data_IF_209981663033
#
_entry.id   IF_209981663033
#
_cell.length_a   1.000
_cell.length_b   1.000
_cell.length_c   1.000
_cell.angle_alpha   90.00
_cell.angle_beta   90.00
_cell.angle_gamma   90.00
#
_symmetry.space_group_name_H-M   'P 1'
#
loop_
_entity.id
_entity.type
_entity.pdbx_description
1 polymer ?
#
# COMPACT_ATOMS: atom_id res chain seq x y z
N UNK A 1 18.02 -14.51 -8.36
CA UNK A 1 17.68 -13.48 -9.54
C UNK A 1 17.02 -14.89 -11.03
N UNK A 2 15.74 -14.99 -11.38
CA UNK A 2 15.45 -16.06 -12.78
C UNK A 2 16.78 -15.99 -13.66
N UNK A 3 17.36 -16.82 -14.28
CA UNK A 3 18.27 -16.24 -15.32
C UNK A 3 17.61 -16.11 -16.92
N UNK A 4 18.02 -15.20 -17.09
CA UNK A 4 17.91 -13.72 -18.71
C UNK A 4 17.10 -15.78 -20.03
N UNK A 5 17.93 -16.89 -20.11
CA UNK A 5 17.67 -17.79 -20.75
C UNK A 5 16.68 -18.71 -20.61
N UNK A 6 16.00 -18.42 -18.96
CA UNK A 6 14.79 -19.14 -18.64
C UNK A 6 13.53 -19.00 -19.15
N UNK A 7 13.92 -17.16 -18.65
CA UNK A 7 12.80 -17.01 -19.43
C UNK A 7 12.44 -16.41 -20.64
N UNK A 8 13.57 -16.99 -21.49
CA UNK A 8 13.41 -16.97 -23.07
C UNK A 8 12.62 -18.37 -23.80
N UNK A 9 13.01 -19.19 -22.71
CA UNK A 9 12.47 -20.96 -22.60
C UNK A 9 11.17 -20.60 -22.56
N UNK A 10 10.84 -20.35 -21.34
CA UNK A 10 9.40 -19.61 -20.79
C UNK A 10 8.33 -19.46 -21.45
N UNK A 11 8.68 -17.99 -21.85
CA UNK A 11 7.74 -17.72 -22.87
C UNK A 11 7.92 -18.32 -24.30
N UNK A 12 8.77 -19.02 -25.25
CA UNK A 12 8.79 -19.74 -26.14
C UNK A 12 7.39 -21.12 -26.25
N UNK A 13 7.79 -21.59 -24.51
CA UNK A 13 6.54 -22.60 -24.19
C UNK A 13 5.15 -22.03 -24.25
N UNK A 14 4.87 -20.93 -23.73
CA UNK A 14 3.27 -20.43 -22.87
C UNK A 14 3.10 -19.65 -24.80
N UNK A 15 1.51 -19.97 -24.84
CA UNK A 15 0.75 -18.65 -25.48
C UNK A 15 -0.11 -18.08 -25.03
N UNK A 16 0.32 -16.63 -25.33
CA UNK A 16 -0.09 -15.35 -24.66
C UNK A 16 -1.80 -15.51 -25.14
N UNK A 17 -2.44 -15.96 -26.24
CA UNK A 17 -3.49 -16.01 -26.82
C UNK A 17 -4.44 -17.02 -25.57
N UNK A 18 -3.70 -18.54 -24.91
CA UNK A 18 -4.51 -18.91 -23.77
C UNK A 18 -4.33 -18.35 -22.74
N UNK A 19 -3.08 -17.59 -22.15
CA UNK A 19 -2.86 -16.96 -20.83
C UNK A 19 -3.89 -15.33 -20.90
N UNK A 20 -4.10 -14.71 -22.27
CA UNK A 20 -4.92 -13.69 -22.20
C UNK A 20 -6.48 -14.29 -22.08
N UNK A 21 -7.18 -15.40 -22.61
CA UNK A 21 -8.10 -15.85 -22.82
C UNK A 21 -8.59 -16.23 -21.58
N UNK A 22 -8.13 -16.41 -21.32
CA UNK A 22 -8.70 -17.05 -19.59
C UNK A 22 -9.34 -15.74 -18.32
N UNK A 23 -8.78 -14.24 -19.23
CA UNK A 23 -9.06 -13.51 -18.62
C UNK A 23 -9.82 -12.36 -19.22
N UNK A 24 -9.99 -12.37 -20.54
CA UNK A 24 -10.43 -11.85 -21.58
C UNK A 24 -11.09 -12.44 -22.74
N UNK A 25 -12.67 -12.32 -23.30
CA UNK A 25 -13.55 -12.27 -24.43
C UNK A 25 -12.31 -12.66 -25.71
N UNK A 26 -11.45 -12.96 -26.23
CA UNK A 26 -10.98 -13.15 -27.45
C UNK A 26 -11.88 -13.38 -28.74
N UNK A 27 -11.83 -12.98 -29.65
CA UNK A 27 -12.80 -13.85 -31.17
C UNK A 27 -11.58 -13.41 -32.27
N UNK A 28 -11.48 -13.98 -32.85
CA UNK A 28 -10.54 -14.20 -34.06
C UNK A 28 -10.74 -12.67 -35.10
N UNK A 29 -9.79 -11.84 -35.52
CA UNK A 29 -9.71 -10.51 -35.92
C UNK A 29 -8.66 -11.09 -37.03
N UNK A 30 -8.80 -12.14 -38.35
CA UNK A 30 -7.34 -12.10 -38.82
C UNK A 30 -6.34 -13.20 -38.24
N UNK A 31 -5.29 -12.56 -38.56
CA UNK A 31 -4.33 -12.96 -37.86
C UNK A 31 -3.85 -13.01 -36.56
N UNK A 32 -4.81 -12.22 -36.46
CA UNK A 32 -4.42 -11.60 -34.36
C UNK A 32 -6.08 -11.95 -34.16
N UNK A 33 -6.17 -12.11 -32.82
CA UNK A 33 -7.20 -12.07 -31.96
C UNK A 33 -7.56 -10.55 -31.03
N UNK A 34 -8.47 -10.55 -31.19
CA UNK A 34 -9.06 -9.10 -30.57
C UNK A 34 -10.40 -9.39 -29.47
N UNK A 35 -10.08 -8.25 -28.15
CA UNK A 35 -11.01 -8.03 -27.23
C UNK A 35 -11.09 -7.06 -26.99
N UNK A 36 -12.14 -7.11 -25.98
CA UNK A 36 -12.34 -5.48 -25.18
C UNK A 36 -10.86 -5.41 -24.30
N UNK A 37 -10.20 -4.25 -23.82
CA UNK A 37 -9.10 -3.98 -23.32
C UNK A 37 -9.28 -4.24 -21.35
N UNK A 38 -8.39 -4.85 -20.92
CA UNK A 38 -8.73 -5.21 -19.45
C UNK A 38 -7.69 -3.62 -18.87
N UNK A 39 -7.57 -2.83 -19.62
CA UNK A 39 -6.84 -2.30 -18.81
C UNK A 39 -7.02 -1.16 -18.80
N UNK A 40 -8.21 -0.57 -19.76
CA UNK A 40 -9.29 0.42 -19.53
C UNK A 40 -10.54 0.38 -19.87
N UNK A 41 -11.62 0.96 -19.92
CA UNK A 41 -12.68 1.26 -20.23
C UNK A 41 -13.34 1.31 -21.20
N UNK A 42 -13.97 0.32 -22.41
CA UNK A 42 -14.30 0.71 -23.87
C UNK A 42 -15.19 0.10 -23.89
N UNK A 43 -16.13 0.08 -25.89
CA UNK A 43 -17.05 -0.31 -25.45
C UNK A 43 -16.91 -1.30 -27.25
N UNK A 44 -15.73 -1.00 -28.00
CA UNK A 44 -15.33 -1.58 -29.41
C UNK A 44 -14.19 -1.85 -28.44
N UNK A 45 -13.91 -3.30 -29.48
CA UNK A 45 -12.54 -4.37 -29.07
C UNK A 45 -11.44 -3.77 -30.12
N UNK A 46 -10.62 -2.95 -29.31
CA UNK A 46 -9.42 -2.43 -29.43
C UNK A 46 -7.72 -3.07 -28.66
N UNK A 47 -8.27 -3.94 -28.06
CA UNK A 47 -7.44 -4.68 -27.79
C UNK A 47 -6.77 -5.78 -28.25
N UNK A 48 -5.54 -6.27 -29.12
CA UNK A 48 -4.72 -7.30 -30.30
C UNK A 48 -4.25 -7.85 -29.26
N UNK A 49 -4.41 -9.82 -29.59
CA UNK A 49 -2.83 -10.24 -29.03
C UNK A 49 -2.75 -10.95 -30.36
N UNK A 50 -1.21 -11.25 -30.11
CA UNK A 50 -0.80 -11.59 -31.81
C UNK A 50 -0.34 -12.89 -31.29
N UNK A 51 -0.72 -14.56 -31.54
CA UNK A 51 -0.02 -15.31 -31.40
C UNK A 51 1.23 -15.57 -31.97
N UNK A 52 1.58 -14.86 -33.28
CA UNK A 52 2.86 -15.09 -33.87
C UNK A 52 3.83 -14.62 -33.08
N UNK A 53 3.45 -13.27 -32.24
CA UNK A 53 4.42 -12.00 -31.93
C UNK A 53 4.42 -12.25 -30.62
N UNK A 54 3.89 -13.85 -29.99
CA UNK A 54 3.34 -13.40 -28.71
C UNK A 54 3.65 -12.47 -27.64
N UNK A 55 2.47 -11.13 -28.29
CA UNK A 55 2.18 -10.07 -27.65
C UNK A 55 1.04 -9.88 -27.71
N UNK A 56 0.89 -8.69 -27.11
CA UNK A 56 -0.68 -8.11 -27.03
C UNK A 56 -0.42 -6.15 -27.47
N UNK A 57 -1.35 -5.71 -27.52
CA UNK A 57 -1.43 -4.31 -27.62
C UNK A 57 -2.65 -3.65 -27.91
N UNK A 58 -3.25 -2.44 -27.24
CA UNK A 58 -4.10 -1.86 -27.25
C UNK A 58 -3.94 -0.88 -27.80
N UNK A 59 -4.93 -0.72 -28.71
CA UNK A 59 -4.82 0.22 -29.68
C UNK A 59 -5.64 1.60 -29.24
N UNK A 60 -6.42 1.29 -27.94
CA UNK A 60 -7.00 2.67 -27.22
C UNK A 60 -6.50 3.39 -26.25
N UNK A 61 -5.77 2.21 -25.33
CA UNK A 61 -4.82 3.09 -24.53
C UNK A 61 -3.60 2.54 -24.47
N UNK A 62 -3.05 2.38 -25.35
CA UNK A 62 -1.21 1.68 -25.59
C UNK A 62 -0.99 0.92 -24.68
N UNK A 63 -1.51 0.08 -23.48
CA UNK A 63 -1.21 -1.21 -22.87
C UNK A 63 -0.45 -2.20 -24.12
N UNK A 64 0.61 -2.65 -23.57
CA UNK A 64 1.56 -3.60 -24.75
C UNK A 64 2.37 -4.45 -23.56
N UNK A 65 2.73 -5.51 -24.39
CA UNK A 65 3.51 -7.16 -23.20
C UNK A 65 3.36 -8.48 -23.47
N UNK A 66 4.52 -8.72 -22.97
CA UNK A 66 4.36 -10.23 -23.15
C UNK A 66 3.43 -11.18 -22.17
N UNK A 67 3.17 -12.15 -22.20
CA UNK A 67 2.26 -12.99 -21.21
C UNK A 67 2.97 -12.61 -19.77
N UNK A 68 4.33 -12.07 -19.18
CA UNK A 68 4.12 -11.84 -18.09
C UNK A 68 4.13 -10.77 -17.91
N UNK A 69 3.94 -9.75 -18.39
CA UNK A 69 3.61 -8.46 -18.56
C UNK A 69 2.47 -8.20 -17.92
N UNK A 70 0.76 -9.24 -19.19
CA UNK A 70 0.01 -9.42 -18.67
C UNK A 70 -0.43 -9.43 -17.18
N UNK A 71 0.06 -10.60 -16.91
CA UNK A 71 -0.07 -11.39 -15.21
C UNK A 71 -0.01 -9.94 -14.40
N UNK A 72 1.35 -9.64 -14.61
CA UNK A 72 1.60 -8.21 -13.91
C UNK A 72 1.09 -7.09 -13.70
N UNK A 73 0.84 -6.78 -15.23
CA UNK A 73 -0.37 -5.09 -14.55
C UNK A 73 -1.59 -5.56 -14.81
N UNK A 74 -2.22 -6.68 -15.61
CA UNK A 74 -3.40 -7.23 -14.98
C UNK A 74 -3.89 -8.08 -13.73
N UNK A 75 -3.29 -9.11 -12.84
CA UNK A 75 -3.47 -9.45 -12.06
C UNK A 75 -2.86 -8.77 -10.51
N UNK A 76 -1.83 -7.92 -10.77
CA UNK A 76 -0.81 -7.17 -9.77
C UNK A 76 -0.13 -7.91 -9.12
N UNK A 77 0.20 -9.29 -10.31
CA UNK A 77 1.20 -10.33 -9.29
C UNK A 77 2.95 -9.49 -9.53
N UNK A 78 3.50 -9.83 -8.76
CA UNK A 78 4.83 -9.76 -8.79
C UNK A 78 5.60 -10.41 -10.04
N UNK A 79 6.59 -9.91 -10.68
CA UNK A 79 7.63 -10.57 -11.76
C UNK A 79 7.71 -11.95 -11.22
N UNK A 80 7.96 -12.44 -9.86
CA UNK A 80 8.33 -13.73 -9.95
C UNK A 80 7.37 -14.64 -9.78
N UNK A 81 6.10 -13.76 -8.97
CA UNK A 81 4.73 -14.70 -9.60
C UNK A 81 4.23 -15.02 -10.60
N UNK A 82 4.44 -14.08 -11.68
CA UNK A 82 4.45 -14.09 -12.64
C UNK A 82 4.58 -15.55 -13.30
N UNK A 83 5.98 -15.35 -13.18
CA UNK A 83 6.80 -16.27 -13.74
C UNK A 83 6.49 -17.63 -13.60
N UNK A 84 6.30 -17.71 -12.33
CA UNK A 84 5.91 -19.10 -11.41
C UNK A 84 4.22 -19.62 -11.97
N UNK A 85 3.51 -18.89 -12.09
CA UNK A 85 2.12 -19.39 -12.71
C UNK A 85 2.36 -19.75 -13.96
N UNK A 86 3.45 -19.30 -14.54
CA UNK A 86 3.23 -19.49 -15.96
C UNK A 86 4.07 -20.56 -16.46
N UNK A 87 5.68 -20.70 -15.67
CA UNK A 87 6.28 -21.74 -15.89
C UNK A 87 5.36 -22.97 -14.93
N UNK A 88 4.74 -23.23 -14.27
CA UNK A 88 4.08 -24.14 -13.92
C UNK A 88 2.91 -24.49 -14.84
N UNK A 89 2.15 -23.62 -15.57
CA UNK A 89 1.11 -23.98 -16.84
C UNK A 89 1.41 -24.75 -17.83
N UNK A 90 2.87 -24.74 -18.16
CA UNK A 90 4.01 -25.43 -19.26
C UNK A 90 4.87 -26.46 -18.72
N UNK A 91 4.49 -26.60 -17.34
CA UNK A 91 5.96 -28.03 -16.64
C UNK A 91 6.92 -27.79 -16.63
N UNK A 92 6.82 -26.56 -16.78
CA UNK A 92 8.66 -25.95 -16.67
C UNK A 92 8.99 -25.60 -14.72
N UNK A 93 10.35 -26.30 -14.17
CA UNK A 93 10.66 -26.04 -13.29
C UNK A 93 11.42 -24.77 -12.80
N UNK A 94 10.99 -23.56 -12.10
CA UNK A 94 11.99 -22.53 -12.17
C UNK A 94 13.17 -22.71 -11.72
N UNK A 95 14.14 -22.59 -12.35
CA UNK A 95 15.17 -22.22 -12.02
C UNK A 95 15.45 -21.69 -10.48
N UNK A 96 15.29 -22.54 -9.23
CA UNK A 96 15.67 -21.87 -8.19
C UNK A 96 17.31 -21.57 -7.88
N UNK A 97 17.91 -20.52 -7.48
CA UNK A 97 19.10 -20.48 -6.80
C UNK A 97 19.21 -21.61 -6.10
N UNK A 98 20.27 -22.17 -6.29
CA UNK A 98 20.80 -23.10 -5.57
C UNK A 98 20.19 -23.17 -3.87
N UNK A 99 18.99 -23.31 -3.57
CA UNK A 99 18.50 -22.76 -1.90
C UNK A 99 18.62 -24.20 -1.77
N UNK A 100 20.09 -24.38 -0.43
CA UNK A 100 19.99 -25.48 0.64
C UNK A 100 18.69 -26.57 0.94
N UNK A 101 18.62 -27.48 1.11
CA UNK A 101 18.14 -28.18 1.39
C UNK A 101 16.73 -27.85 2.85
N UNK A 102 18.03 -27.44 3.31
CA UNK A 102 17.10 -26.45 4.40
C UNK A 102 16.83 -25.56 4.41
N UNK A 103 17.18 -24.51 3.68
CA UNK A 103 16.21 -23.05 2.96
C UNK A 103 15.19 -23.54 2.76
N UNK A 104 15.07 -24.95 1.37
CA UNK A 104 13.74 -25.38 1.04
C UNK A 104 13.23 -25.50 2.09
N UNK A 105 13.31 -26.28 2.93
CA UNK A 105 12.39 -26.88 4.10
C UNK A 105 11.88 -25.60 5.00
N UNK A 106 12.78 -24.46 5.75
CA UNK A 106 12.58 -23.22 5.95
C UNK A 106 11.02 -22.69 4.91
N UNK A 107 11.86 -22.90 3.76
CA UNK A 107 10.25 -22.32 2.67
C UNK A 107 9.11 -22.56 2.38
N UNK A 108 8.94 -24.14 2.64
CA UNK A 108 8.04 -24.93 3.05
C UNK A 108 7.36 -25.15 4.20
N UNK A 109 8.09 -24.78 4.91
CA UNK A 109 7.15 -24.52 6.34
C UNK A 109 7.04 -23.75 7.16
N UNK A 110 7.27 -22.43 6.56
CA UNK A 110 6.37 -21.09 6.31
C UNK A 110 5.51 -20.74 5.02
N UNK A 111 5.44 -21.25 4.29
CA UNK A 111 4.43 -21.74 3.32
C UNK A 111 3.19 -22.40 3.83
N UNK A 112 3.26 -23.63 4.48
CA UNK A 112 2.32 -24.57 5.43
C UNK A 112 2.02 -23.53 6.58
N UNK A 113 2.50 -22.66 7.44
CA UNK A 113 2.11 -22.04 8.23
C UNK A 113 1.46 -20.78 7.70
N UNK A 114 1.08 -20.04 6.70
CA UNK A 114 0.78 -18.95 5.87
C UNK A 114 -0.63 -19.50 5.79
N UNK A 115 -0.23 -20.53 5.16
CA UNK A 115 -1.99 -21.44 4.81
C UNK A 115 -2.50 -21.22 5.76
N UNK A 116 -2.32 -22.33 7.18
CA UNK A 116 -2.79 -22.75 8.01
C UNK A 116 -3.33 -20.92 8.86
N UNK A 117 -2.54 -20.18 8.71
CA UNK A 117 -2.71 -18.78 9.37
C UNK A 117 -3.86 -18.36 8.84
N UNK A 118 -4.01 -18.45 6.94
CA UNK A 118 -5.22 -17.73 6.29
C UNK A 118 -6.37 -18.38 6.53
N UNK A 119 -6.40 -19.90 7.20
CA UNK A 119 -7.62 -20.64 7.74
C UNK A 119 -7.90 -20.08 9.32
N UNK A 120 -7.36 -19.55 9.64
CA UNK A 120 -7.70 -19.63 11.16
C UNK A 120 -8.31 -17.97 11.18
N UNK A 121 -7.95 -17.28 9.88
CA UNK A 121 -8.24 -15.87 10.01
C UNK A 121 -9.78 -15.83 9.31
N UNK A 122 -9.50 -16.77 7.86
CA UNK A 122 -10.74 -16.87 7.09
C UNK A 122 -11.99 -17.87 8.24
N UNK A 123 -11.68 -18.14 9.19
CA UNK A 123 -12.77 -19.11 9.69
C UNK A 123 -13.17 -18.00 10.90
N UNK A 124 -12.50 -17.25 11.35
CA UNK A 124 -12.87 -15.72 12.13
C UNK A 124 -13.36 -14.85 11.64
N UNK A 125 -13.37 -14.87 10.05
CA UNK A 125 -14.23 -13.44 9.44
C UNK A 125 -15.45 -14.49 9.45
N UNK A 126 -15.75 -15.55 8.70
CA UNK A 126 -17.05 -16.25 8.46
C UNK A 126 -17.89 -16.03 10.00
N UNK A 127 -17.02 -16.47 11.10
CA UNK A 127 -17.89 -16.48 12.34
C UNK A 127 -18.58 -15.25 12.16
N UNK A 128 -17.14 -13.63 12.51
CA UNK A 128 -17.96 -12.29 12.67
C UNK A 128 -19.00 -11.86 12.02
N UNK A 129 -18.73 -12.63 10.51
CA UNK A 129 -20.03 -11.73 9.42
C UNK A 129 -21.38 -12.82 9.98
N UNK A 130 -21.21 -13.73 10.29
CA UNK A 130 -22.54 -14.93 10.93
C UNK A 130 -22.82 -14.03 12.30
N UNK A 131 -22.13 -13.31 13.08
CA UNK A 131 -22.55 -12.62 14.32
C UNK A 131 -23.30 -11.40 13.78
N UNK A 132 -22.47 -10.78 13.39
CA UNK A 132 -23.70 -9.51 12.10
C UNK A 132 -24.41 -9.70 12.20
N UNK A 133 -25.29 -10.51 11.46
CA UNK A 133 -27.04 -10.73 10.74
C UNK A 133 -27.65 -11.01 12.05
N UNK A 134 -27.10 -11.53 13.38
CA UNK A 134 -27.83 -11.92 14.44
C UNK A 134 -27.55 -10.26 15.59
N UNK A 135 -27.38 -9.59 15.04
CA UNK A 135 -26.89 -8.64 16.21
C UNK A 135 -27.44 -7.09 16.07
N UNK A 136 -28.72 -7.07 16.45
CA UNK A 136 -29.45 -5.49 15.83
C UNK A 136 -29.01 -4.08 16.03
N UNK A 137 -28.05 -4.54 17.12
CA UNK A 137 -27.27 -2.66 17.64
C UNK A 137 -26.42 -2.65 16.82
N UNK A 138 -25.26 -3.53 16.15
CA UNK A 138 -24.63 -3.39 15.32
C UNK A 138 -24.97 -3.49 13.50
N UNK A 139 -26.44 -4.15 13.27
CA UNK A 139 -26.74 -3.46 11.98
C UNK A 139 -27.68 -2.24 12.44
N UNK A 140 -27.90 -1.66 13.30
CA UNK A 140 -28.58 -0.34 13.39
C UNK A 140 -27.83 0.78 13.68
N UNK A 141 -26.23 -0.07 14.00
CA UNK A 141 -25.80 1.18 14.06
C UNK A 141 -24.82 1.74 12.81
N UNK A 142 -24.82 0.72 11.66
CA UNK A 142 -23.93 0.46 9.98
C UNK A 142 -25.57 1.08 9.26
N UNK A 143 -26.75 0.72 9.82
CA UNK A 143 -27.72 1.72 9.03
C UNK A 143 -28.10 3.17 9.29
N UNK A 144 -27.52 3.43 10.65
CA UNK A 144 -27.37 4.88 10.76
C UNK A 144 -26.08 5.99 10.63
N UNK A 145 -25.11 5.18 10.10
CA UNK A 145 -24.01 5.05 9.52
C UNK A 145 -24.16 5.26 7.71
N UNK A 146 -25.47 5.14 7.50
CA UNK A 146 -26.25 5.22 5.76
C UNK A 146 -25.55 3.63 4.86
N UNK A 147 -24.90 2.77 6.23
CA UNK A 147 -24.20 1.69 5.15
C UNK A 147 -25.50 0.54 4.74
N UNK A 148 -25.46 0.21 3.56
CA UNK A 148 -26.36 -0.96 3.42
C UNK A 148 -25.65 -2.18 3.59
N UNK A 149 -27.03 -3.44 3.50
CA UNK A 149 -26.61 -4.81 3.66
C UNK A 149 -25.35 -5.33 2.20
N UNK A 150 -26.06 -5.08 1.13
CA UNK A 150 -24.98 -4.71 -0.21
C UNK A 150 -23.54 -4.62 -0.17
N UNK A 151 -23.67 -3.27 0.64
CA UNK A 151 -21.95 -3.23 0.59
C UNK A 151 -21.39 -3.66 2.18
N UNK A 152 -22.02 -3.49 3.13
CA UNK A 152 -21.49 -4.88 4.13
C UNK A 152 -21.13 -5.93 3.66
N UNK A 153 -22.08 -6.61 3.11
CA UNK A 153 -21.39 -8.04 2.39
C UNK A 153 -20.34 -8.06 1.36
N UNK A 154 -20.42 -6.81 0.64
CA UNK A 154 -18.85 -6.34 -0.16
C UNK A 154 -17.62 -6.55 0.22
N UNK A 155 -17.87 -6.15 1.66
CA UNK A 155 -16.77 -5.60 2.40
C UNK A 155 -16.37 -6.75 3.22
N UNK A 156 -17.44 -7.50 3.57
CA UNK A 156 -17.49 -8.88 4.83
C UNK A 156 -17.19 -8.03 6.15
N UNK A 157 -18.12 -6.98 6.64
CA UNK A 157 -18.21 -6.66 7.48
C UNK A 157 -19.01 -7.91 8.14
N UNK A 158 -18.35 -7.80 9.79
CA UNK A 158 -19.00 -8.76 10.92
C UNK A 158 -19.12 -7.63 12.32
N UNK A 159 -19.01 -8.81 13.13
CA UNK A 159 -18.98 -8.19 14.89
C UNK A 159 -18.66 -9.11 15.60
N UNK A 160 -17.81 -8.64 16.31
CA UNK A 160 -16.99 -9.74 17.88
C UNK A 160 -18.14 -9.20 18.64
N UNK A 161 -19.02 -10.21 19.05
CA UNK A 161 -19.25 -10.07 20.31
C UNK A 161 -18.70 -9.68 21.71
N UNK A 162 -19.73 -9.19 22.75
CA UNK A 162 -18.72 -8.56 23.75
C UNK A 162 -18.16 -9.48 24.77
N UNK A 163 -18.35 -10.77 24.77
CA UNK A 163 -17.68 -12.11 25.32
C UNK A 163 -15.73 -12.15 25.35
N UNK A 164 -15.78 -12.84 25.92
CA UNK A 164 -13.53 -12.52 26.45
C UNK A 164 -13.27 -13.85 25.86
N UNK A 165 -14.07 -14.98 25.41
CA UNK A 165 -13.45 -15.98 24.96
C UNK A 165 -14.94 -16.63 23.95
N UNK A 166 -15.39 -15.71 22.63
CA UNK A 166 -16.18 -16.10 22.17
C UNK A 166 -15.56 -16.60 20.87
N UNK A 167 -14.18 -16.92 20.52
CA UNK A 167 -13.97 -17.70 19.72
C UNK A 167 -13.36 -18.82 20.27
N UNK A 168 -13.66 -19.14 20.87
CA UNK A 168 -13.55 -20.75 21.68
C UNK A 168 -14.48 -21.87 21.10
N UNK A 169 -15.35 -21.19 21.01
CA UNK A 169 -16.89 -21.70 20.34
C UNK A 169 -16.28 -22.32 18.35
N UNK A 170 -15.24 -21.21 18.04
CA UNK A 170 -15.46 -21.31 16.66
C UNK A 170 -14.11 -22.63 16.33
N UNK A 171 -13.04 -22.56 17.23
CA UNK A 171 -12.01 -23.41 16.89
C UNK A 171 -11.92 -24.69 18.02
N UNK A 172 -11.41 -25.46 17.29
CA UNK A 172 -11.37 -27.06 17.77
C UNK A 172 -10.56 -26.64 19.61
N UNK A 173 -9.28 -25.87 19.32
CA UNK A 173 -8.45 -25.60 20.89
C UNK A 173 -8.47 -24.32 20.85
N UNK A 174 -8.81 -23.24 21.56
CA UNK A 174 -8.86 -22.17 21.64
C UNK A 174 -6.98 -22.00 22.41
N UNK A 175 -6.55 -22.90 22.71
CA UNK A 175 -5.25 -23.00 23.42
C UNK A 175 -4.41 -22.93 22.11
N UNK A 176 -4.70 -23.60 21.13
CA UNK A 176 -3.88 -23.40 19.82
C UNK A 176 -3.14 -22.15 19.75
N UNK A 177 -1.64 -22.15 19.56
CA UNK A 177 -0.54 -20.96 18.99
C UNK A 177 -1.11 -20.36 17.80
N UNK A 178 -1.69 -20.79 17.16
CA UNK A 178 -2.40 -20.06 15.72
C UNK A 178 -3.18 -19.34 15.98
N UNK A 179 -3.86 -19.20 16.67
CA UNK A 179 -4.92 -17.94 17.41
C UNK A 179 -4.16 -16.55 17.70
N UNK A 180 -3.08 -16.84 18.53
CA UNK A 180 -1.69 -15.49 18.99
C UNK A 180 -1.76 -15.35 17.70
N UNK A 181 -1.18 -15.78 17.35
CA UNK A 181 0.03 -15.26 16.08
C UNK A 181 -0.62 -15.00 15.34
N UNK A 182 -2.01 -15.28 14.10
CA UNK A 182 -2.84 -14.80 13.92
C UNK A 182 -3.61 -13.31 14.37
N UNK A 183 -3.29 -13.19 15.79
CA UNK A 183 -3.49 -11.93 16.06
C UNK A 183 -5.06 -12.16 16.59
N UNK A 184 -5.73 -12.91 16.90
CA UNK A 184 -7.10 -13.13 17.21
C UNK A 184 -6.99 -13.38 18.29
N UNK A 185 -6.52 -13.50 19.38
CA UNK A 185 -6.48 -14.06 20.71
C UNK A 185 -5.40 -13.20 21.25
N UNK A 186 -5.22 -12.78 22.78
CA UNK A 186 -4.18 -12.45 23.07
C UNK A 186 -4.24 -13.49 24.98
N UNK A 187 -2.83 -13.55 25.28
CA UNK A 187 -2.28 -13.61 26.92
C UNK A 187 -2.16 -12.55 27.29
N UNK A 188 -3.06 -12.83 29.14
CA UNK A 188 -3.39 -11.39 29.99
C UNK A 188 -1.26 -11.19 30.39
N UNK A 189 -0.86 -10.19 30.04
CA UNK A 189 0.39 -9.41 30.62
C UNK A 189 -0.01 -8.89 31.92
N UNK A 190 -0.22 -9.88 32.91
CA UNK A 190 -0.04 -8.98 34.41
C UNK A 190 0.17 -7.53 34.52
N UNK A 191 1.46 -7.28 33.96
CA UNK A 191 2.19 -5.73 33.97
C UNK A 191 1.40 -4.66 33.01
N UNK A 192 0.87 -5.09 31.55
CA UNK A 192 0.35 -4.09 31.15
C UNK A 192 -0.96 -3.78 31.23
N UNK A 193 -1.84 -5.12 31.29
CA UNK A 193 -3.44 -4.72 31.26
C UNK A 193 -4.09 -3.60 32.40
N UNK A 194 -2.64 -3.52 33.06
CA UNK A 194 -3.36 -2.42 34.44
C UNK A 194 -3.39 -0.87 34.09
N UNK A 195 -2.36 -0.67 32.80
CA UNK A 195 -2.85 0.67 32.29
C UNK A 195 -3.58 1.07 31.70
N UNK A 196 -4.17 -0.04 30.85
CA UNK A 196 -5.22 0.09 30.18
C UNK A 196 -6.68 -0.01 30.24
N UNK A 197 -7.27 0.10 31.62
CA UNK A 197 -8.24 -0.02 32.42
C UNK A 197 -9.35 -1.24 32.28
N UNK A 198 -8.76 -2.42 32.06
CA UNK A 198 -9.28 -3.36 31.36
C UNK A 198 -9.96 -4.42 32.49
N UNK A 199 -11.00 -4.32 33.11
CA UNK A 199 -11.03 -5.48 34.52
C UNK A 199 -11.40 -6.95 33.49
N UNK A 200 -10.14 -7.40 33.91
CA UNK A 200 -10.08 -9.60 33.13
C UNK A 200 -10.85 -10.32 34.27
N UNK A 201 -11.80 -11.16 34.11
CA UNK A 201 -12.91 -11.94 34.85
C UNK A 201 -11.41 -12.74 35.54
N UNK A 202 -11.17 -13.01 36.31
CA UNK A 202 -9.99 -13.62 37.52
C UNK A 202 -10.87 -15.15 37.17
N UNK A 203 -9.67 -16.14 36.36
CA UNK A 203 -10.12 -17.56 36.33
C UNK A 203 -9.83 -17.96 34.93
N UNK A 204 -9.30 -19.11 34.40
CA UNK A 204 -8.80 -19.26 33.60
C UNK A 204 -7.69 -19.07 32.53
N UNK A 205 -6.93 -19.39 32.59
CA UNK A 205 -5.92 -19.34 31.28
C UNK A 205 -5.30 -18.58 30.63
N UNK A 206 -5.59 -17.24 31.36
CA UNK A 206 -5.25 -15.89 31.06
C UNK A 206 -5.22 -15.69 29.48
N UNK A 207 -6.10 -16.28 28.32
CA UNK A 207 -6.30 -15.85 27.20
C UNK A 207 -7.35 -15.54 27.16
N UNK A 208 -8.01 -14.24 25.89
CA UNK A 208 -8.93 -13.57 25.57
C UNK A 208 -8.73 -13.15 24.21
N UNK A 209 -9.90 -13.00 23.61
CA UNK A 209 -10.20 -12.80 22.55
C UNK A 209 -9.93 -11.18 22.48
N UNK A 210 -8.94 -10.57 21.54
CA UNK A 210 -8.34 -9.46 21.09
C UNK A 210 -9.60 -8.83 20.47
N UNK A 211 -10.31 -8.86 19.55
CA UNK A 211 -11.63 -7.78 19.40
C UNK A 211 -13.21 -8.54 20.38
N UNK A 212 -13.24 -7.46 21.05
CA UNK A 212 -14.71 -7.94 21.40
C UNK A 212 -15.54 -6.24 21.65
N UNK A 213 -17.28 -6.45 21.46
CA UNK A 213 -17.83 -5.26 21.01
C UNK A 213 -17.76 -4.31 20.21
N UNK A 214 -17.40 -5.05 18.78
CA UNK A 214 -16.96 -4.42 17.58
C UNK A 214 -17.52 -4.68 16.34
N UNK A 215 -17.93 -3.54 15.60
CA UNK A 215 -17.78 -4.00 14.49
C UNK A 215 -16.62 -4.27 13.17
N UNK A 216 -16.16 -5.35 13.06
CA UNK A 216 -15.20 -6.27 12.32
C UNK A 216 -14.76 -5.51 10.82
N UNK A 217 -14.02 -5.44 10.20
CA UNK A 217 -13.75 -4.70 8.73
C UNK A 217 -12.31 -5.97 8.75
N UNK A 218 -12.52 -6.80 7.83
CA UNK A 218 -11.85 -8.09 7.33
C UNK A 218 -10.93 -7.02 6.45
N UNK A 219 -9.24 -7.12 7.10
CA UNK A 219 -8.29 -6.67 6.11
C UNK A 219 -7.92 -7.49 4.88
N UNK A 220 -7.98 -7.72 3.61
CA UNK A 220 -7.91 -8.95 2.60
C UNK A 220 -6.56 -8.08 2.05
N UNK A 221 -5.73 -9.35 1.79
CA UNK A 221 -4.42 -9.07 0.88
C UNK A 221 -4.92 -8.89 -0.71
N UNK A 222 -4.24 -9.07 -1.73
CA UNK A 222 -4.27 -8.48 -3.24
C UNK A 222 -5.05 -9.48 -3.59
N UNK A 223 -4.93 -10.97 -2.91
CA UNK A 223 -5.28 -12.24 -3.61
C UNK A 223 -6.82 -12.51 -2.79
N UNK A 224 -7.46 -11.44 -2.31
CA UNK A 224 -8.41 -11.39 -1.87
C UNK A 224 -8.62 -12.01 -0.63
N UNK A 225 -7.58 -12.40 0.18
CA UNK A 225 -7.58 -14.03 1.37
C UNK A 225 -7.64 -12.72 2.91
N UNK A 226 -8.46 -12.93 4.04
CA UNK A 226 -8.08 -12.19 4.73
C UNK A 226 -6.79 -12.23 5.94
N UNK A 227 -6.25 -11.65 5.97
CA UNK A 227 -4.87 -11.16 6.43
C UNK A 227 -4.74 -10.75 7.96
N UNK A 228 -5.89 -10.01 8.47
CA UNK A 228 -6.16 -9.38 9.31
C UNK A 228 -7.29 -8.82 9.89
N UNK A 229 -7.96 -7.84 10.66
CA UNK A 229 -9.28 -6.88 10.94
C UNK A 229 -8.69 -5.91 11.24
N UNK A 230 -9.77 -4.81 11.18
CA UNK A 230 -10.17 -3.50 11.81
C UNK A 230 -11.15 -3.53 12.71
N UNK A 231 -11.52 -3.39 14.13
CA UNK A 231 -12.35 -3.22 14.87
C UNK A 231 -12.91 -2.22 14.65
N UNK A 232 -14.59 -1.41 15.30
CA UNK A 232 -14.96 -0.86 15.79
C UNK A 232 -15.72 -0.52 16.69
N UNK A 233 -15.50 -0.09 17.90
CA UNK A 233 -16.34 0.50 18.86
C UNK A 233 -18.25 0.72 17.93
N UNK A 234 -18.77 0.42 19.11
CA UNK A 234 -20.17 1.37 18.24
C UNK A 234 -20.72 2.60 19.35
N UNK A 235 -20.29 2.38 20.68
CA UNK A 235 -20.10 4.08 21.06
C UNK A 235 -19.21 4.67 20.75
N UNK A 236 -19.03 5.65 21.82
CA UNK A 236 -17.51 6.61 22.13
C UNK A 236 -16.40 5.87 23.10
N UNK A 237 -16.46 4.68 23.23
CA UNK A 237 -15.46 3.82 24.21
C UNK A 237 -14.31 3.90 23.28
N UNK A 238 -13.16 4.32 24.07
CA UNK A 238 -11.95 3.89 23.90
C UNK A 238 -11.17 2.60 23.39
N UNK A 239 -10.09 2.37 23.02
CA UNK A 239 -9.61 2.98 21.74
C UNK A 239 -10.62 2.36 20.46
N UNK A 240 -11.01 3.62 20.09
CA UNK A 240 -12.46 4.18 19.02
C UNK A 240 -12.15 2.68 17.49
N UNK A 241 -10.74 3.32 17.28
CA UNK A 241 -10.41 1.81 16.40
C UNK A 241 -9.43 0.70 16.83
N UNK A 242 -9.26 -0.48 16.78
CA UNK A 242 -8.23 -1.73 17.30
C UNK A 242 -7.93 -2.33 15.78
N UNK A 243 -6.59 -2.41 15.73
CA UNK A 243 -6.11 -2.85 14.03
C UNK A 243 -5.47 -4.27 14.95
N UNK A 244 -5.65 -5.78 13.91
CA UNK A 244 -5.06 -6.65 14.49
C UNK A 244 -3.19 -6.01 14.46
N UNK A 245 -2.53 -7.00 15.63
CA UNK A 245 -1.10 -7.03 15.60
C UNK A 245 -0.89 -7.61 14.36
N UNK A 246 0.73 -6.85 14.03
CA UNK A 246 1.92 -7.22 13.19
C UNK A 246 2.24 -8.49 13.24
N UNK A 247 1.43 -9.35 12.32
CA UNK A 247 1.62 -10.60 11.63
C UNK A 247 2.39 -11.31 10.50
N UNK A 248 2.91 -12.58 10.67
CA UNK A 248 3.12 -13.06 9.51
C UNK A 248 2.85 -12.81 7.92
N UNK A 249 1.00 -12.26 8.03
CA UNK A 249 0.23 -12.32 7.19
C UNK A 249 0.15 -10.68 6.77
N UNK A 250 0.21 -9.91 8.08
CA UNK A 250 0.19 -8.70 7.88
C UNK A 250 1.08 -7.54 8.73
N UNK A 251 0.73 -6.56 7.65
CA UNK A 251 2.07 -5.41 8.37
C UNK A 251 1.17 -4.01 7.94
N UNK A 252 0.61 -3.55 8.79
CA UNK A 252 0.36 -1.86 8.44
C UNK A 252 0.98 -0.68 8.15
N UNK A 253 2.36 -1.17 7.66
CA UNK A 253 3.03 0.12 6.50
C UNK A 253 3.35 -0.83 5.22
N UNK A 254 2.25 -1.82 5.42
CA UNK A 254 2.60 -2.43 3.97
C UNK A 254 1.03 -2.71 3.13
N UNK A 255 0.07 -2.85 4.16
CA UNK A 255 -1.13 -3.28 3.77
C UNK A 255 -2.00 -1.67 4.09
N UNK A 256 -3.28 -2.39 2.89
CA UNK A 256 -4.28 -0.99 2.42
C UNK A 256 -5.43 -1.61 2.71
N UNK A 257 -6.46 -1.20 2.91
CA UNK A 257 -7.91 -1.33 3.53
C UNK A 257 -8.39 -1.20 2.16
N UNK A 258 -9.37 -2.18 1.67
CA UNK A 258 -9.86 -1.93 0.58
C UNK A 258 -9.12 -2.07 -0.90
N UNK A 259 -8.14 -2.54 -0.96
CA UNK A 259 -7.33 -2.81 -2.23
C UNK A 259 -8.28 -3.85 -2.96
N UNK A 260 -8.07 -4.63 -1.96
CA UNK A 260 -8.69 -6.28 -2.77
C UNK A 260 -10.10 -5.78 -3.61
N UNK A 261 -11.36 -5.06 -2.84
CA UNK A 261 -12.25 -4.83 -3.53
C UNK A 261 -12.00 -3.62 -4.60
N UNK A 262 -10.97 -2.71 -4.57
CA UNK A 262 -10.84 -1.09 -5.26
C UNK A 262 -10.05 -1.95 -6.53
N UNK A 263 -9.60 -2.91 -6.99
CA UNK A 263 -8.60 -3.50 -7.89
C UNK A 263 -9.43 -3.18 -9.04
N UNK A 264 -10.72 -3.57 -9.47
CA UNK A 264 -11.81 -3.04 -10.38
C UNK A 264 -12.03 -1.67 -10.71
N UNK A 265 -12.42 -0.69 -9.89
CA UNK A 265 -12.52 0.52 -9.39
C UNK A 265 -11.59 1.30 -10.23
N UNK A 266 -10.61 1.14 -9.73
CA UNK A 266 -9.19 1.29 -9.67
C UNK A 266 -8.59 2.20 -11.45
N UNK A 267 -9.17 0.66 -12.24
CA UNK A 267 -9.13 0.56 -13.81
C UNK A 267 -10.35 1.67 -14.21
N UNK A 268 -11.46 1.89 -13.76
CA UNK A 268 -12.41 1.82 -14.44
C UNK A 268 -12.32 3.92 -13.86
N UNK A 269 -11.71 4.43 -12.88
CA UNK A 269 -11.89 5.67 -12.34
C UNK A 269 -10.29 6.07 -12.92
N UNK A 270 -9.12 5.03 -13.46
CA UNK A 270 -8.18 5.50 -13.68
C UNK A 270 -6.96 6.20 -12.46
N UNK A 271 -7.63 6.10 -10.92
CA UNK A 271 -6.85 6.41 -9.86
C UNK A 271 -7.06 5.88 -8.58
N UNK A 272 -6.26 5.91 -7.78
CA UNK A 272 -6.55 5.72 -6.13
C UNK A 272 -6.59 7.23 -5.33
N UNK A 273 -8.09 6.43 -4.79
CA UNK A 273 -8.29 7.30 -3.80
C UNK A 273 -7.70 7.03 -2.28
N UNK A 274 -7.04 7.68 -1.68
CA UNK A 274 -6.31 7.52 -0.22
C UNK A 274 -7.48 8.21 0.95
N UNK A 275 -7.46 7.73 1.96
CA UNK A 275 -8.60 7.96 2.94
C UNK A 275 -7.58 7.51 4.38
N UNK A 276 -8.10 8.05 5.32
CA UNK A 276 -7.17 7.32 6.45
C UNK A 276 -8.10 6.46 7.43
N UNK A 277 -9.25 6.09 6.99
CA UNK A 277 -10.49 5.28 8.17
C UNK A 277 -11.29 3.95 6.83
N UNK A 278 -11.72 3.08 7.76
CA UNK A 278 -12.18 2.02 7.37
C UNK A 278 -13.80 2.36 6.81
N UNK A 279 -14.57 3.23 7.65
CA UNK A 279 -15.65 3.51 7.38
C UNK A 279 -15.64 4.85 6.16
N UNK A 280 -14.31 5.54 6.04
CA UNK A 280 -14.63 5.93 4.76
C UNK A 280 -14.59 5.33 3.52
N UNK A 281 -13.67 4.53 3.13
CA UNK A 281 -13.68 3.58 2.61
C UNK A 281 -14.62 2.80 2.19
N UNK A 282 -15.86 2.37 2.84
CA UNK A 282 -17.06 1.38 2.91
C UNK A 282 -18.09 2.54 1.89
N UNK A 283 -18.11 3.28 3.31
CA UNK A 283 -19.16 4.37 2.32
C UNK A 283 -18.74 5.40 1.07
N UNK A 284 -17.42 5.96 0.78
CA UNK A 284 -17.32 6.10 -0.27
C UNK A 284 -17.71 5.08 -1.65
N UNK A 285 -16.93 4.01 -1.02
CA UNK A 285 -17.61 2.28 -2.42
C UNK A 285 -18.64 2.48 -2.70
N UNK A 286 -19.81 2.94 -1.63
CA UNK A 286 -21.07 2.72 -1.74
C UNK A 286 -21.68 4.05 -2.84
N UNK A 287 -20.98 5.64 -2.77
CA UNK A 287 -21.60 6.32 -3.53
C UNK A 287 -21.07 6.34 -4.44
N UNK A 288 -19.66 5.42 -5.14
CA UNK A 288 -19.83 5.32 -6.47
C UNK A 288 -18.30 5.47 -6.35
N UNK A 289 -17.63 5.89 -5.25
CA UNK A 289 -15.99 5.86 -4.91
C UNK A 289 -15.34 4.75 -4.95
N UNK A 290 -15.44 3.63 -5.57
CA UNK A 290 -15.39 1.77 -5.23
C UNK A 290 -13.54 2.03 -5.33
N UNK A 291 -12.35 3.04 -5.50
CA UNK A 291 -11.28 3.02 -5.89
C UNK A 291 -10.97 3.56 -4.57
N UNK A 292 -11.42 3.65 -3.43
CA UNK A 292 -10.87 4.41 -1.92
C UNK A 292 -9.91 3.55 -1.87
N UNK A 293 -9.40 3.66 -0.75
CA UNK A 293 -8.36 2.66 0.25
C UNK A 293 -8.23 3.36 1.39
N UNK A 294 -7.51 2.54 2.15
CA UNK A 294 -6.95 3.29 3.49
C UNK A 294 -6.28 2.98 4.48
N UNK A 295 -5.30 3.68 5.14
CA UNK A 295 -4.13 3.24 5.62
C UNK A 295 -5.16 2.11 7.09
N UNK A 296 -3.73 1.85 7.40
CA UNK A 296 -4.39 0.93 8.98
C UNK A 296 -4.36 1.84 10.41
N UNK A 297 -4.30 3.23 10.31
CA UNK A 297 -3.82 3.81 11.41
C UNK A 297 -2.85 3.93 11.88
N UNK A 298 -1.82 3.77 10.84
CA UNK A 298 -0.52 4.78 10.36
C UNK A 298 -0.02 5.54 9.68
N UNK A 299 0.69 6.34 9.61
CA UNK A 299 1.36 7.19 8.19
C UNK A 299 1.35 6.64 6.77
N UNK A 300 0.99 6.85 5.91
CA UNK A 300 0.75 6.60 4.31
C UNK A 300 2.75 6.35 4.36
N UNK A 301 2.86 5.30 3.96
CA UNK A 301 4.75 4.64 3.68
C UNK A 301 4.83 4.61 2.44
N UNK A 302 6.02 5.00 1.99
CA UNK A 302 6.81 4.61 0.70
C UNK A 302 6.40 2.93 0.08
N UNK A 303 5.95 2.09 0.75
CA UNK A 303 5.68 0.95 0.70
C UNK A 303 4.00 0.84 0.11
N UNK A 304 3.48 1.64 0.69
CA UNK A 304 2.08 2.19 0.24
C UNK A 304 1.64 2.39 -1.15
N UNK A 305 2.82 3.08 -1.55
CA UNK A 305 2.68 3.99 -2.38
C UNK A 305 3.04 3.50 -3.76
N UNK A 306 3.73 2.79 -3.03
CA UNK A 306 4.85 1.31 -4.35
C UNK A 306 3.34 0.55 -4.37
N UNK A 307 2.97 -0.03 -3.69
CA UNK A 307 1.85 -0.85 -3.82
C UNK A 307 0.69 -0.22 -5.12
N UNK A 308 0.21 1.11 -4.35
CA UNK A 308 -0.30 1.72 -5.42
C UNK A 308 -0.12 1.80 -6.86
N UNK A 309 0.77 1.77 -7.01
CA UNK A 309 1.32 2.18 -8.81
C UNK A 309 1.83 1.32 -8.91
N UNK A 310 1.50 -0.01 -8.62
CA UNK A 310 0.96 -1.35 -9.34
C UNK A 310 -0.31 -1.26 -9.93
N UNK A 311 -1.22 -0.74 -9.34
CA UNK A 311 -2.31 -0.69 -9.90
C UNK A 311 -2.92 0.41 -10.56
N UNK A 312 -2.39 1.47 -10.25
CA UNK A 312 -2.84 3.01 -11.17
C UNK A 312 -1.60 3.59 -11.40
N UNK A 313 -1.33 4.59 -12.26
CA UNK A 313 -0.66 5.64 -12.01
C UNK A 313 -0.50 7.26 -11.90
N UNK A 314 -1.94 6.84 -11.22
CA UNK A 314 -2.67 8.14 -9.99
C UNK A 314 -2.67 7.65 -9.17
N UNK A 315 -2.69 8.71 -8.55
CA UNK A 315 -2.72 8.47 -6.66
C UNK A 315 -3.39 9.97 -6.04
N UNK A 316 -4.43 10.01 -5.29
CA UNK A 316 -5.00 11.35 -5.06
C UNK A 316 -5.07 10.61 -3.36
N UNK A 317 -4.36 11.45 -2.53
CA UNK A 317 -5.03 11.50 -1.15
C UNK A 317 -5.47 12.68 -0.66
N UNK A 318 -6.76 12.15 0.42
CA UNK A 318 -8.03 13.02 0.98
C UNK A 318 -7.30 12.83 2.36
N UNK A 319 -7.65 13.78 3.09
CA UNK A 319 -7.18 14.58 4.58
C UNK A 319 -8.54 15.46 4.83
N UNK A 320 -8.77 15.25 6.22
CA UNK A 320 -9.70 16.44 6.79
C UNK A 320 -8.76 17.47 7.09
N UNK A 321 -9.18 18.49 6.65
CA UNK A 321 -8.77 20.36 6.57
C UNK A 321 -8.25 20.73 7.74
N UNK A 322 -8.27 19.98 8.63
CA UNK A 322 -7.39 20.67 10.39
C UNK A 322 -6.15 20.41 10.44
N UNK A 323 -5.03 20.67 11.46
CA UNK A 323 -3.85 21.16 11.32
C UNK A 323 -3.20 19.02 11.51
N UNK A 324 -4.30 17.83 11.98
CA UNK A 324 -3.34 16.79 11.72
C UNK A 324 -3.96 16.06 10.46
N UNK A 325 -4.47 16.76 9.56
CA UNK A 325 -4.72 16.32 8.32
C UNK A 325 -3.33 17.03 7.39
N UNK A 326 -3.22 18.10 7.31
CA UNK A 326 -2.13 18.57 6.90
C UNK A 326 -0.81 18.01 7.36
N UNK A 327 -0.29 17.58 8.72
CA UNK A 327 0.63 17.05 9.07
C UNK A 327 0.98 15.24 8.46
N UNK A 328 -0.54 15.24 8.32
CA UNK A 328 -0.52 13.25 7.19
C UNK A 328 -0.34 14.08 5.87
N UNK A 329 -0.81 14.71 5.49
CA UNK A 329 -0.48 15.32 3.86
C UNK A 329 1.10 15.39 3.83
N UNK A 330 1.65 15.86 4.71
CA UNK A 330 3.24 16.63 4.87
C UNK A 330 3.77 14.88 4.60
N UNK A 331 3.71 14.07 5.53
CA UNK A 331 4.14 12.42 5.62
C UNK A 331 4.46 11.73 4.32
N UNK A 332 2.84 11.74 3.92
CA UNK A 332 2.53 11.31 2.15
C UNK A 332 2.84 11.83 1.45
N UNK A 333 3.42 13.32 1.16
CA UNK A 333 4.80 13.98 0.35
C UNK A 333 5.73 13.22 -0.06
N UNK A 334 6.32 13.05 1.59
CA UNK A 334 7.68 12.64 1.68
C UNK A 334 7.61 11.12 1.42
N UNK A 335 6.89 10.40 1.41
CA UNK A 335 6.08 8.94 1.06
C UNK A 335 5.90 9.18 -0.42
N UNK A 336 5.63 9.74 -0.97
CA UNK A 336 5.11 9.69 -2.49
C UNK A 336 6.47 10.29 -3.39
N UNK A 337 7.15 10.80 -2.76
CA UNK A 337 8.16 11.19 -3.92
C UNK A 337 9.43 10.82 -4.14
N UNK A 338 9.42 9.88 -3.57
CA UNK A 338 10.70 8.57 -4.26
C UNK A 338 9.90 8.18 -5.46
N UNK A 339 8.72 8.00 -5.75
CA UNK A 339 7.97 7.34 -6.45
C UNK A 339 7.25 8.26 -7.45
N UNK A 340 7.36 9.53 -7.69
CA UNK A 340 6.27 10.11 -8.56
C UNK A 340 7.68 10.88 -9.96
N UNK A 341 7.37 10.22 -10.67
CA UNK A 341 8.06 9.84 -11.91
C UNK A 341 7.00 11.12 -12.87
N UNK A 342 7.84 10.84 -14.22
CA UNK A 342 6.60 11.76 -14.85
C UNK A 342 5.61 11.44 -15.62
N UNK A 343 5.42 10.03 -15.28
CA UNK A 343 4.26 9.62 -16.08
C UNK A 343 3.42 9.53 -14.51
N UNK A 344 3.65 9.34 -13.65
CA UNK A 344 2.71 9.25 -12.18
C UNK A 344 2.06 10.39 -11.72
N UNK A 345 1.11 10.44 -11.48
CA UNK A 345 0.46 11.24 -10.99
C UNK A 345 -0.26 11.21 -9.78
N UNK A 346 0.21 12.55 -8.63
CA UNK A 346 -0.15 12.27 -7.23
C UNK A 346 -0.99 13.72 -7.01
N UNK A 347 -1.65 13.72 -6.43
CA UNK A 347 -2.90 14.76 -5.44
C UNK A 347 -3.11 14.91 -4.05
N UNK A 348 -3.62 16.17 -3.30
CA UNK A 348 -4.10 16.28 -2.22
C UNK A 348 -5.12 16.98 -1.81
N UNK A 349 -6.05 16.51 -1.57
CA UNK A 349 -7.20 16.60 -1.70
C UNK A 349 -7.69 17.27 0.32
N UNK A 350 -7.91 18.02 0.34
CA UNK A 350 -8.40 18.81 1.56
C UNK A 350 -10.01 18.87 1.68
N UNK A 351 -10.24 18.51 2.45
CA UNK A 351 -11.79 18.61 2.68
C UNK A 351 -11.89 19.72 3.63
N UNK A 352 -13.18 20.49 4.21
CA UNK A 352 -13.70 21.61 4.85
C UNK A 352 -13.31 21.12 6.17
N UNK A 353 -12.97 21.59 7.10
CA UNK A 353 -12.54 20.95 8.12
C UNK A 353 -13.58 20.14 9.47
N UNK A 354 -14.84 20.93 9.16
CA UNK A 354 -16.09 19.79 9.46
C UNK A 354 -16.73 18.64 8.47
N UNK A 355 -15.56 18.02 7.81
CA UNK A 355 -16.59 16.87 7.15
C UNK A 355 -14.85 15.97 7.15
N UNK A 356 -15.15 14.46 7.07
CA UNK A 356 -14.47 13.74 7.08
C UNK A 356 -15.20 12.79 5.43
N UNK A 357 -14.49 12.13 4.64
CA UNK A 357 -14.81 11.69 3.55
C UNK A 357 -16.36 11.25 3.74
N UNK A 358 -16.24 10.03 4.47
CA UNK A 358 -17.88 9.52 5.08
C UNK A 358 -18.70 10.81 5.15
N UNK A 359 -18.87 11.46 6.24
CA UNK A 359 -19.76 13.10 6.27
C UNK A 359 -20.01 13.62 4.66
N UNK A 360 -19.17 13.74 4.02
CA UNK A 360 -18.77 15.13 2.73
C UNK A 360 -19.88 14.33 1.68
N UNK A 361 -19.44 13.23 1.78
CA UNK A 361 -20.10 12.27 0.44
C UNK A 361 -21.41 11.87 1.04
N UNK A 362 -21.90 11.84 2.35
CA UNK A 362 -23.06 11.29 2.55
C UNK A 362 -24.24 12.82 2.30
N UNK A 363 -23.23 13.40 2.51
CA UNK A 363 -24.22 14.95 3.06
C UNK A 363 -24.44 15.92 1.77
N UNK A 364 -23.31 15.93 1.47
CA UNK A 364 -23.08 16.72 -0.30
C UNK A 364 -23.13 16.22 -1.54
N UNK A 365 -23.40 14.71 -1.44
CA UNK A 365 -23.23 13.68 -2.51
C UNK A 365 -22.55 13.62 -3.41
N UNK A 366 -22.19 12.97 -3.78
CA UNK A 366 -21.52 12.46 -4.95
C UNK A 366 -20.28 12.99 -5.62
N UNK A 367 -21.59 14.07 -6.44
CA UNK A 367 -21.34 15.06 -7.69
C UNK A 367 -20.03 15.90 -6.50
N UNK A 368 -20.57 16.40 -5.38
CA UNK A 368 -19.63 17.48 -5.04
C UNK A 368 -18.51 16.67 -4.37
N UNK A 369 -18.48 15.67 -3.92
CA UNK A 369 -17.07 15.18 -3.79
C UNK A 369 -16.27 14.82 -4.89
N UNK A 370 -16.91 14.65 -6.39
CA UNK A 370 -16.39 14.27 -7.39
C UNK A 370 -15.42 15.48 -8.21
N UNK A 371 -16.37 16.83 -7.79
CA UNK A 371 -15.74 17.94 -8.02
C UNK A 371 -14.43 18.49 -6.81
N UNK A 372 -14.81 17.99 -5.80
CA UNK A 372 -13.42 17.83 -4.96
C UNK A 372 -12.02 17.71 -5.34
N UNK A 373 -12.13 16.05 -5.88
CA UNK A 373 -11.17 15.47 -6.30
C UNK A 373 -10.41 15.88 -7.63
N UNK A 374 -11.75 16.74 -8.09
CA UNK A 374 -11.16 17.41 -9.43
C UNK A 374 -10.17 18.52 -9.61
N UNK A 375 -10.57 19.09 -7.76
CA UNK A 375 -9.49 20.41 -7.83
C UNK A 375 -8.73 19.84 -6.53
N UNK A 376 -7.97 18.66 -6.88
CA UNK A 376 -7.10 18.16 -5.60
C UNK A 376 -5.99 18.85 -6.42
N UNK A 377 -4.91 19.40 -5.02
CA UNK A 377 -3.33 19.96 -4.98
C UNK A 377 -2.53 19.09 -6.08
N UNK A 378 -2.27 19.50 -6.84
CA UNK A 378 -0.89 18.42 -7.36
C UNK A 378 0.58 18.84 -6.64
N UNK A 379 1.10 17.24 -6.54
CA UNK A 379 2.73 17.26 -5.90
C UNK A 379 3.50 18.18 -5.91
N UNK A 380 3.75 19.24 -6.87
CA UNK A 380 4.88 19.92 -6.96
C UNK A 380 4.23 21.48 -6.36
N UNK A 381 3.50 21.82 -6.41
CA UNK A 381 2.27 23.05 -5.44
C UNK A 381 1.88 22.31 -4.04
N UNK A 382 1.54 21.51 -3.72
CA UNK A 382 1.86 20.68 -2.39
C UNK A 382 3.29 20.86 -1.56
N UNK A 383 4.14 20.06 -2.30
CA UNK A 383 5.91 20.52 -2.06
C UNK A 383 6.02 22.02 -2.17
N UNK A 384 5.84 22.92 -2.72
CA UNK A 384 6.43 24.48 -2.31
C UNK A 384 5.57 25.18 -1.42
N UNK A 385 4.18 24.60 -1.09
CA UNK A 385 3.15 25.19 0.01
C UNK A 385 3.79 24.58 1.49
N UNK A 386 4.00 23.12 1.33
CA UNK A 386 4.76 22.24 2.70
C UNK A 386 5.90 23.00 3.03
N UNK A 387 7.12 23.66 2.02
CA UNK A 387 8.37 24.29 2.16
C UNK A 387 7.97 25.95 2.75
N UNK A 388 7.12 26.30 2.46
CA UNK A 388 6.72 27.51 2.62
C UNK A 388 5.82 27.88 3.96
N UNK A 389 5.51 26.74 4.48
CA UNK A 389 4.88 27.02 6.02
C UNK A 389 5.02 27.99 6.90
N UNK A 390 5.90 27.94 7.40
CA UNK A 390 6.64 28.95 8.60
C UNK A 390 7.68 29.88 8.09
N UNK A 391 7.77 30.30 6.79
CA UNK A 391 8.65 31.25 6.21
C UNK A 391 7.75 32.07 5.61
N UNK A 392 8.26 33.65 5.79
CA UNK A 392 8.12 34.67 5.24
C UNK A 392 8.64 35.20 4.57
N UNK A 393 8.18 34.60 3.12
CA UNK A 393 8.83 35.14 1.58
C UNK A 393 8.86 36.24 1.12
N UNK A 394 8.67 37.12 2.10
CA UNK A 394 8.45 38.72 1.84
C UNK A 394 10.13 39.12 2.52
N UNK A 395 10.23 38.49 2.92
CA UNK A 395 11.90 38.30 3.40
C UNK A 395 13.22 37.71 2.85
N UNK A 396 14.12 37.68 2.98
CA UNK A 396 15.44 37.46 2.62
C UNK A 396 15.15 36.32 3.16
N UNK A 397 15.62 35.77 4.73
CA UNK A 397 15.44 34.85 5.48
C UNK A 397 14.45 33.84 5.58
N UNK A 398 12.99 34.65 5.48
CA UNK A 398 12.44 33.17 4.88
C UNK A 398 12.33 32.62 3.69
N UNK A 399 12.52 33.15 2.52
CA UNK A 399 13.02 32.20 0.93
C UNK A 399 14.00 31.58 1.33
N UNK A 400 15.11 32.33 2.01
CA UNK A 400 15.94 31.34 2.72
C UNK A 400 16.25 29.80 3.40
N UNK A 401 14.85 30.29 4.25
CA UNK A 401 14.54 29.05 4.98
C UNK A 401 13.53 28.37 4.42
N UNK A 402 12.48 28.54 3.36
CA UNK A 402 12.16 27.89 2.04
C UNK A 402 12.88 27.07 1.85
N UNK A 403 14.00 27.41 1.06
CA UNK A 403 14.50 26.68 -0.09
C UNK A 403 15.25 25.37 0.62
N UNK A 404 15.87 26.25 2.07
CA UNK A 404 16.31 25.32 2.80
C UNK A 404 15.37 23.46 3.51
N UNK A 405 13.83 23.81 3.30
CA UNK A 405 12.76 22.65 3.93
C UNK A 405 12.70 22.26 2.02
N UNK A 406 12.84 23.09 1.29
CA UNK A 406 12.38 22.36 -0.19
C UNK A 406 13.35 21.24 -0.25
N UNK A 407 14.65 21.95 -0.47
CA UNK A 407 15.57 20.91 -0.90
C UNK A 407 15.84 19.39 -0.46
N UNK A 408 15.60 18.68 0.89
CA UNK A 408 15.35 17.52 1.12
C UNK A 408 14.49 16.78 -0.08
N UNK A 409 12.98 17.58 0.16
CA UNK A 409 11.85 17.20 -0.60
C UNK A 409 11.98 17.31 -2.38
N UNK A 410 13.07 18.00 -2.60
CA UNK A 410 12.90 18.27 -4.14
C UNK A 410 13.94 16.98 -4.58
N UNK A 411 15.29 16.59 -3.82
CA UNK A 411 16.28 16.05 -3.52
C UNK A 411 15.55 14.27 -3.32
N UNK A 412 14.35 14.00 -2.88
CA UNK A 412 13.43 12.86 -3.06
C UNK A 412 13.44 12.24 -4.28
N UNK A 413 12.89 13.47 -4.84
CA UNK A 413 11.99 12.90 -6.56
C UNK A 413 13.39 12.43 -7.31
N UNK A 414 12.38 11.33 -8.35
CA UNK A 414 13.81 10.64 -9.41
C UNK A 414 13.96 11.64 -10.33
N UNK A 415 15.19 11.53 -10.65
CA UNK A 415 15.63 12.03 -11.75
C UNK A 415 14.18 11.98 -13.44
N UNK A 416 14.60 12.99 -13.92
CA UNK A 416 13.32 13.19 -14.18
C UNK A 416 12.46 14.78 -15.21
N UNK A 417 12.08 15.23 -15.88
CA UNK A 417 11.01 16.29 -16.38
C UNK A 417 10.54 16.80 -15.10
N UNK A 418 9.83 15.66 -14.77
CA UNK A 418 9.52 16.47 -13.52
C UNK A 418 10.42 17.16 -12.45
N UNK A 419 11.75 16.56 -11.75
CA UNK A 419 12.18 17.28 -10.85
C UNK A 419 13.16 18.57 -11.34
N UNK A 420 13.31 18.25 -12.89
CA UNK A 420 13.53 19.71 -13.38
C UNK A 420 12.78 20.91 -13.64
N UNK A 421 11.16 20.51 -14.17
CA UNK A 421 10.67 21.54 -14.23
C UNK A 421 10.21 22.28 -12.87
N UNK A 422 10.19 21.43 -11.72
CA UNK A 422 10.13 22.02 -10.18
C UNK A 422 11.24 23.11 -9.93
N UNK A 423 12.50 22.65 -10.23
CA UNK A 423 13.21 23.82 -10.03
C UNK A 423 13.45 24.96 -10.06
N UNK A 424 12.70 25.82 -11.58
CA UNK A 424 12.69 27.31 -11.48
C UNK A 424 11.32 27.51 -11.09
N UNK A 425 10.19 26.53 -10.91
CA UNK A 425 9.29 26.99 -10.15
C UNK A 425 9.75 27.70 -8.26
N UNK A 426 10.86 27.01 -7.76
CA UNK A 426 11.38 27.11 -6.55
C UNK A 426 12.20 27.89 -6.54
N UNK A 427 12.95 28.47 -7.43
CA UNK A 427 13.63 29.87 -7.57
C UNK A 427 13.00 30.83 -8.00
N UNK A 428 11.77 31.12 -8.49
CA UNK A 428 10.90 31.97 -8.53
C UNK A 428 10.15 32.74 -7.16
N UNK A 429 9.90 31.28 -6.54
CA UNK A 429 9.32 31.20 -4.93
C UNK A 429 10.48 32.30 -4.23
N UNK A 430 11.75 31.84 -4.61
CA UNK A 430 12.62 32.18 -3.66
C UNK A 430 13.67 33.47 -4.44
N UNK A 431 12.62 34.15 -5.26
CA UNK A 431 13.58 35.45 -6.23
C UNK A 431 14.95 35.16 -6.49
N UNK A 432 15.51 34.10 -6.69
CA UNK A 432 16.78 33.76 -7.09
C UNK A 432 16.74 33.20 -8.56
N UNK A 433 17.73 33.79 -9.47
CA UNK A 433 18.11 33.34 -11.06
C UNK A 433 18.00 31.76 -10.71
N UNK A 434 17.59 30.83 -11.88
CA UNK A 434 17.80 29.37 -11.96
C UNK A 434 18.95 29.12 -12.05
N UNK A 435 19.94 29.29 -12.24
CA UNK A 435 21.20 29.14 -12.39
C UNK A 435 22.16 29.22 -10.93
N UNK A 436 21.80 30.34 -9.84
CA UNK A 436 22.15 30.26 -8.72
C UNK A 436 21.33 29.41 -7.85
N UNK A 437 20.09 29.20 -7.73
CA UNK A 437 19.80 27.65 -6.93
C UNK A 437 20.28 26.74 -7.58
N UNK A 438 20.59 26.15 -8.80
CA UNK A 438 21.00 25.27 -9.66
C UNK A 438 22.64 25.05 -8.54
N UNK A 439 23.40 26.20 -8.44
CA UNK A 439 25.05 26.08 -8.35
C UNK A 439 25.05 25.62 -6.75
N UNK A 440 23.84 26.19 -6.14
CA UNK A 440 24.06 26.31 -4.99
C UNK A 440 23.44 24.83 -4.20
N UNK A 441 22.48 24.54 -5.51
CA UNK A 441 22.22 22.68 -4.73
C UNK A 441 22.90 21.82 -5.65
N UNK A 442 23.76 21.95 -6.57
CA UNK A 442 24.76 21.07 -7.18
C UNK A 442 26.78 21.21 -6.13
N UNK A 443 26.41 22.42 -5.84
CA UNK A 443 27.74 22.03 -4.86
C UNK A 443 27.94 21.52 -3.43
N UNK A 444 26.75 21.53 -3.22
CA UNK A 444 26.30 20.40 -2.02
C UNK A 444 26.08 19.11 -2.44
N UNK A 445 25.68 18.35 -3.75
CA UNK A 445 25.77 17.11 -4.08
C UNK A 445 27.53 16.72 -4.51
N UNK A 446 28.40 17.37 -4.48
CA UNK A 446 29.83 17.68 -4.65
C UNK A 446 30.59 17.53 -3.39
N UNK A 447 30.11 17.64 -2.83
CA UNK A 447 31.04 17.57 -0.85
C UNK A 447 30.54 16.63 0.04
N UNK A 448 29.90 15.44 -0.67
CA UNK A 448 30.65 14.52 0.28
C UNK A 448 31.72 13.68 0.13
N UNK A 449 32.61 14.01 1.50
CA UNK A 449 34.05 13.49 1.66
C UNK A 449 34.23 12.19 0.98
N UNK A 450 34.45 12.65 -0.09
CA UNK A 450 35.60 10.94 -0.90
C UNK A 450 36.60 10.85 0.13
N UNK A 451 36.38 9.40 1.06
CA UNK A 451 38.03 9.21 2.01
C UNK A 451 38.93 8.97 0.55
N UNK A 452 39.68 9.84 1.10
CA UNK A 452 41.02 10.38 0.49
C UNK A 452 42.19 9.54 0.71
N UNK A 453 42.17 8.04 -0.07
CA UNK A 453 43.01 6.93 -0.16
C UNK A 453 44.85 7.67 -0.50
N UNK A 454 44.84 8.10 0.59
CA UNK A 454 46.19 8.88 0.60
C UNK A 454 47.23 7.55 -0.46
N UNK A 455 46.98 7.96 -1.87
CA UNK A 455 48.77 7.34 -2.46
C UNK A 455 49.76 8.31 -2.06
N UNK A 456 50.54 8.50 -1.13
CA UNK A 456 51.84 8.27 -1.09
C UNK A 456 53.04 7.65 -1.37
N UNK A 457 53.35 7.79 -2.58
CA UNK A 457 54.80 7.16 -3.05
C UNK A 457 55.91 7.95 -2.86
N UNK A 458 56.67 7.28 -1.77
CA UNK A 458 58.27 7.87 -1.86
C UNK A 458 59.09 8.17 -0.57
N UNK A 459 60.04 6.46 -0.92
CA UNK A 459 61.40 6.66 -0.56
C UNK A 459 61.57 6.46 1.29
N UNK A 460 62.44 5.73 1.41
CA UNK A 460 63.20 5.46 1.80
C UNK A 460 63.74 6.40 3.66
N UNK A 461 64.00 5.39 4.32
CA UNK A 461 64.33 5.85 5.57
C UNK A 461 64.28 5.02 6.48
N UNK A 462 65.17 3.79 7.16
CA UNK A 462 65.30 3.36 8.11
C UNK A 462 65.00 4.20 9.09
N UNK A 463 64.60 3.44 10.12
CA UNK A 463 64.99 4.00 11.72
C UNK A 463 65.11 2.89 12.80
N UNK A 464 65.53 2.91 13.75
CA UNK A 464 66.08 1.57 14.47
C UNK A 464 65.13 1.20 15.37
N UNK A 465 64.64 0.07 15.91
CA UNK A 465 64.22 -0.90 16.72
C UNK A 465 64.78 -0.38 18.33
N UNK A 466 64.19 -0.14 19.12
CA UNK A 466 64.40 0.25 20.65
C UNK A 466 64.55 -1.80 21.38
N UNK A 467 65.25 -1.42 22.34
CA UNK A 467 65.53 -2.65 23.00
C UNK A 467 64.28 -3.55 24.00
N UNK A 468 64.47 -5.24 24.17
CA UNK A 468 63.28 -5.57 25.01
C UNK A 468 63.37 -4.81 26.44
N UNK A 469 61.83 -4.91 27.00
CA UNK A 469 62.31 -4.90 28.16
C UNK A 469 62.11 -5.97 29.17
N UNK A 470 63.29 -6.32 29.91
CA UNK A 470 63.26 -7.36 30.99
C UNK A 470 62.45 -6.99 31.66
N UNK A 471 61.50 -8.19 32.60
CA UNK A 471 61.07 -8.64 33.24
C UNK A 471 61.53 -8.92 34.43
N UNK A 472 60.75 -8.12 35.72
CA UNK A 472 61.13 -8.54 37.21
C UNK A 472 59.32 -8.52 37.54
#
# INVERSE_FOLDING_TARGET
MIPAGFLQELLSRVDIVDIVGRHVELKRGGANFMGLCPFHGEKSPSFSVSPSKQFYYCFGCGASGDAIRFLTEHLGLSFVEAVRDLAQGVGLAVPEEQVSPEERQRRDTLRERRLSLGDVLQRAADFYRTQLKSQPRAIDYLKRRGLTGTIAARFGLGFAPPGWRTLAGVFPSYDDPLLEEAGLVRLKDADKDRDEGHATPAGDGGRYDWFRDRVMFPIRGVDGKVIGFGGRVLDDSKPKYMNSPETPLFSKGRELYGLFEARQPLRDKGYALVVEGYMDVVALAQNGFGNAVATLGTACTAEHVQKLFRFTDSVVFSFDGDKAGRRAAARALEAALPHATDLRSVKFLFLPSEHDPDSYVRELGPAAFEQQVAQAVPLSRQLIEQASEEADLSSAEGRARMLAQAKPLWMALPDGALKRQLLPELARQAQLELADLASLWQGALAATPTAERGRDGGRGGAAPLPPPLRRA
#
